data_IF_342854387080
#
_entry.id   IF_342854387080
#
_cell.length_a   1.000
_cell.length_b   1.000
_cell.length_c   1.000
_cell.angle_alpha   90.00
_cell.angle_beta   90.00
_cell.angle_gamma   90.00
#
_symmetry.space_group_name_H-M   'P 1'
#
loop_
_entity.id
_entity.type
_entity.pdbx_description
1 polymer ?
#
# COMPACT_ATOMS: atom_id res chain seq x y z
N UNK A 1 23.76 8.09 0.69
CA UNK A 1 22.18 8.28 1.29
C UNK A 1 21.34 8.27 1.86
N UNK A 2 20.42 9.00 1.55
CA UNK A 2 19.55 9.62 2.78
C UNK A 2 18.24 9.69 1.95
N UNK A 3 17.54 8.67 2.37
CA UNK A 3 16.12 7.84 2.19
C UNK A 3 15.95 7.46 3.24
N UNK A 4 14.58 6.62 2.95
CA UNK A 4 13.84 5.87 3.64
C UNK A 4 12.05 5.79 3.50
N UNK A 5 11.57 4.40 4.96
CA UNK A 5 10.58 3.84 4.12
C UNK A 5 9.79 4.30 5.89
N UNK A 6 8.42 4.62 5.50
CA UNK A 6 7.82 4.90 6.75
C UNK A 6 6.28 4.40 6.50
N UNK A 7 6.08 3.18 7.64
CA UNK A 7 4.90 2.71 7.06
C UNK A 7 3.74 3.10 8.52
N UNK A 8 2.37 3.37 7.67
CA UNK A 8 1.25 3.83 8.72
C UNK A 8 0.14 2.72 8.87
N UNK A 9 0.23 2.16 9.88
CA UNK A 9 -0.65 0.93 10.39
C UNK A 9 -2.06 1.09 11.05
N UNK A 10 -2.79 1.14 10.31
CA UNK A 10 -4.36 1.54 10.39
C UNK A 10 -4.88 1.26 12.18
N UNK A 11 -4.55 -0.32 12.43
CA UNK A 11 -4.79 -0.66 13.48
C UNK A 11 -4.12 -1.98 13.82
N UNK A 12 -3.63 -2.79 15.18
CA UNK A 12 -2.86 -3.92 15.31
C UNK A 12 -3.51 -5.57 14.44
N UNK A 13 -4.41 -5.63 14.09
CA UNK A 13 -4.71 -6.60 13.22
C UNK A 13 -4.43 -7.16 11.65
N UNK A 14 -5.08 -7.95 11.53
CA UNK A 14 -4.21 -8.02 9.68
C UNK A 14 -5.70 -7.07 8.59
N UNK A 15 -5.25 -6.26 8.40
CA UNK A 15 -5.93 -5.22 7.43
C UNK A 15 -6.53 -6.25 6.11
N UNK A 16 -5.97 -7.32 6.32
CA UNK A 16 -6.43 -8.09 4.49
C UNK A 16 -7.85 -8.13 4.71
N UNK A 17 -8.02 -8.74 6.48
CA UNK A 17 -8.79 -9.55 6.78
C UNK A 17 -9.92 -8.73 7.32
N UNK A 18 -9.66 -7.80 8.29
CA UNK A 18 -10.31 -6.41 8.74
C UNK A 18 -10.52 -5.28 8.16
N UNK A 19 -10.43 -5.11 7.01
CA UNK A 19 -10.88 -3.56 6.14
C UNK A 19 -10.98 -2.42 6.72
N UNK A 20 -10.16 -1.66 6.44
CA UNK A 20 -11.03 -0.08 7.06
C UNK A 20 -11.23 0.88 5.95
N UNK A 21 -12.65 1.67 6.55
CA UNK A 21 -13.13 2.30 5.53
C UNK A 21 -11.64 3.61 5.30
N UNK A 22 -12.25 3.80 3.78
CA UNK A 22 -11.10 4.81 3.21
C UNK A 22 -11.31 5.78 1.96
N UNK A 23 -11.29 7.04 2.10
CA UNK A 23 -11.36 7.88 0.44
C UNK A 23 -9.91 8.17 0.16
N UNK A 24 -9.54 8.79 -0.80
CA UNK A 24 -8.66 9.14 -1.60
C UNK A 24 -8.96 10.25 -2.58
N UNK A 25 -8.22 11.48 -2.27
CA UNK A 25 -8.22 13.02 -3.27
C UNK A 25 -6.69 13.02 -4.07
N UNK A 26 -7.15 13.05 -5.34
CA UNK A 26 -5.88 13.67 -6.13
C UNK A 26 -5.75 15.33 -6.18
N UNK A 27 -5.11 15.71 -5.75
CA UNK A 27 -5.45 17.62 -6.05
C UNK A 27 -4.43 18.05 -7.38
N UNK A 28 -3.28 17.04 -7.36
CA UNK A 28 -2.65 16.99 -8.89
C UNK A 28 -1.66 15.90 -9.01
N UNK A 29 -1.96 15.50 -10.04
CA UNK A 29 -0.89 14.01 -9.89
C UNK A 29 -0.04 13.66 -10.59
N UNK A 30 1.20 14.45 -10.54
CA UNK A 30 2.46 14.71 -10.63
C UNK A 30 2.92 13.99 -9.84
N UNK A 31 2.49 12.70 -8.90
CA UNK A 31 3.03 11.78 -8.28
C UNK A 31 2.99 10.25 -8.85
N UNK A 32 3.77 8.85 -8.45
CA UNK A 32 3.85 7.90 -8.69
C UNK A 32 3.50 6.47 -7.91
N UNK A 33 2.91 7.34 -6.99
CA UNK A 33 1.63 6.04 -5.92
C UNK A 33 1.17 4.48 -6.76
N UNK A 34 1.16 3.92 -5.64
CA UNK A 34 0.28 2.36 -5.86
C UNK A 34 -0.80 2.44 -5.67
N UNK A 35 -2.08 1.69 -6.04
CA UNK A 35 -3.22 1.28 -5.34
C UNK A 35 -4.18 1.79 -4.88
N UNK A 36 -4.30 3.19 -5.72
CA UNK A 36 -5.11 4.20 -5.50
C UNK A 36 -6.66 4.00 -5.91
N UNK A 37 -6.58 3.24 -7.29
CA UNK A 37 -7.67 2.64 -8.54
C UNK A 37 -8.75 1.49 -7.41
N UNK A 38 -8.31 0.79 -6.65
CA UNK A 38 -8.95 -0.03 -6.02
C UNK A 38 -9.49 0.40 -4.48
N UNK A 39 -8.89 1.53 -3.66
CA UNK A 39 -9.26 2.25 -2.59
C UNK A 39 -10.25 3.36 -3.51
N UNK A 40 -10.22 3.92 -4.46
CA UNK A 40 -11.42 4.57 -5.21
C UNK A 40 -12.52 3.49 -4.79
N UNK A 41 -12.43 2.70 -5.63
CA UNK A 41 -13.59 1.66 -6.03
C UNK A 41 -14.35 1.00 -5.12
N UNK A 42 -13.19 0.54 -4.50
CA UNK A 42 -13.55 -0.19 -2.83
C UNK A 42 -14.13 0.65 -1.39
N UNK A 43 -13.40 1.77 -1.72
CA UNK A 43 -13.71 2.64 -0.38
C UNK A 43 -12.97 1.95 1.09
N UNK A 44 -11.60 1.07 0.63
CA UNK A 44 -11.09 0.69 1.96
C UNK A 44 -9.87 0.66 1.30
N UNK A 45 -9.08 0.29 2.60
CA UNK A 45 -7.58 -0.05 3.05
C UNK A 45 -7.69 -1.94 3.34
N UNK A 46 -6.74 -2.34 2.60
CA UNK A 46 -6.58 -4.15 2.82
C UNK A 46 -4.78 -3.82 3.30
N UNK A 47 -4.13 -3.41 3.11
CA UNK A 47 -2.78 -3.03 3.60
C UNK A 47 -2.61 -2.04 3.95
N UNK A 48 -1.13 -1.46 4.80
CA UNK A 48 -0.83 -0.64 5.43
C UNK A 48 -0.52 0.44 4.40
N UNK A 49 -0.40 1.61 5.19
CA UNK A 49 0.24 3.14 3.96
C UNK A 49 1.50 2.80 4.07
N UNK A 50 2.15 3.01 3.10
CA UNK A 50 3.93 3.17 3.20
C UNK A 50 4.35 4.44 2.15
N UNK A 51 5.02 5.17 2.71
CA UNK A 51 5.57 6.45 2.56
C UNK A 51 7.11 6.07 1.60
N UNK A 52 7.21 6.37 0.88
CA UNK A 52 9.09 6.77 0.37
C UNK A 52 9.58 7.24 -0.38
N UNK A 53 10.77 7.43 -0.94
CA UNK A 53 11.16 8.10 -2.38
C UNK A 53 10.21 7.74 -3.59
N UNK A 54 10.70 8.64 -4.32
CA UNK A 54 9.62 8.03 -5.60
C UNK A 54 10.21 6.99 -6.71
N UNK A 55 11.21 6.64 -6.98
CA UNK A 55 12.01 6.04 -7.57
C UNK A 55 11.86 4.50 -6.64
N UNK A 56 11.36 4.52 -5.44
CA UNK A 56 11.82 2.84 -4.62
C UNK A 56 10.04 2.50 -4.80
N UNK A 57 8.93 3.25 -4.79
CA UNK A 57 7.71 2.91 -4.75
C UNK A 57 7.36 1.24 -5.33
N UNK A 58 8.28 0.59 -6.48
CA UNK A 58 8.05 -0.33 -6.74
C UNK A 58 8.94 -1.39 -5.85
N UNK A 59 10.03 -1.30 -5.16
CA UNK A 59 10.17 -1.61 -4.50
C UNK A 59 9.74 -1.71 -3.56
N UNK A 60 9.22 -0.86 -2.47
CA UNK A 60 8.23 -0.69 -1.46
C UNK A 60 6.81 -1.42 -1.49
N UNK A 61 6.28 -1.61 -2.70
CA UNK A 61 4.90 -2.26 -3.20
C UNK A 61 5.11 -3.99 -3.61
N UNK A 62 6.34 -4.39 -3.82
CA UNK A 62 6.85 -5.71 -3.94
C UNK A 62 7.08 -6.29 -2.28
N UNK A 63 7.69 -5.34 -1.51
CA UNK A 63 8.17 -5.80 -0.30
C UNK A 63 6.42 -6.41 0.35
N UNK A 64 5.69 -5.27 -0.02
CA UNK A 64 4.24 -5.14 0.99
C UNK A 64 3.61 -6.59 0.34
N UNK A 65 3.58 -6.77 -0.88
CA UNK A 65 2.93 -7.35 -1.20
C UNK A 65 3.14 -8.89 -0.74
N UNK A 66 5.09 -9.03 -0.58
CA UNK A 66 5.43 -10.00 -0.16
C UNK A 66 5.25 -10.61 1.23
N UNK A 67 5.17 -9.57 1.94
CA UNK A 67 5.03 -9.11 3.57
C UNK A 67 3.67 -9.53 3.82
N UNK A 68 2.55 -9.07 2.66
CA UNK A 68 1.34 -9.52 3.28
C UNK A 68 1.21 -11.05 3.14
N UNK A 69 1.19 -11.75 1.56
CA UNK A 69 1.52 -13.13 1.29
C UNK A 69 2.30 -14.27 2.62
N UNK A 70 3.31 -13.69 3.48
CA UNK A 70 4.06 -14.27 4.35
C UNK A 70 3.33 -14.44 5.49
N UNK A 71 2.73 -13.34 5.86
CA UNK A 71 1.24 -12.98 7.20
C UNK A 71 0.01 -14.04 6.66
N UNK A 72 -0.82 -13.87 5.33
CA UNK A 72 -1.63 -14.73 4.90
C UNK A 72 -1.26 -15.61 3.62
N UNK A 73 -0.77 -16.74 3.92
CA UNK A 73 -0.48 -17.28 2.77
C UNK A 73 -1.24 -17.63 1.87
N UNK A 74 -2.86 -18.02 1.82
CA UNK A 74 -3.51 -17.88 1.13
C UNK A 74 -3.97 -16.87 0.06
N UNK A 75 -3.30 -15.74 0.00
CA UNK A 75 -3.26 -14.47 -0.65
C UNK A 75 -3.17 -15.25 -2.13
N UNK A 76 -3.31 -14.83 -3.08
CA UNK A 76 -3.39 -15.04 -4.57
C UNK A 76 -3.79 -16.64 -4.97
N UNK A 77 -3.74 -17.65 -3.85
CA UNK A 77 -4.34 -18.96 -4.14
C UNK A 77 -5.49 -19.12 -4.11
N UNK A 78 -6.25 -19.21 -3.00
CA UNK A 78 -8.05 -19.55 -2.39
C UNK A 78 -8.49 -18.37 -1.98
N UNK A 79 -7.38 -17.11 -1.80
CA UNK A 79 -8.07 -15.80 -1.34
C UNK A 79 -7.43 -14.81 -2.94
N UNK A 80 -8.11 -13.90 -2.64
CA UNK A 80 -7.73 -12.49 -3.58
C UNK A 80 -6.66 -12.12 -3.84
N UNK A 81 -6.50 -11.81 -4.83
CA UNK A 81 -4.68 -10.81 -5.06
C UNK A 81 -4.74 -9.41 -3.71
N UNK A 82 -3.84 -9.25 -3.68
CA UNK A 82 -3.84 -7.54 -2.42
C UNK A 82 -3.61 -6.55 -3.26
N UNK A 83 -4.03 -5.30 -2.62
CA UNK A 83 -3.76 -4.14 -3.16
C UNK A 83 -2.55 -3.88 -2.18
N UNK A 84 -1.26 -3.57 -3.10
CA UNK A 84 -0.10 -2.72 -1.58
C UNK A 84 -0.52 -1.23 -2.17
N UNK A 85 -0.31 -0.25 -0.79
CA UNK A 85 -0.94 1.49 -0.80
C UNK A 85 0.71 1.79 -0.65
N UNK A 86 1.21 2.21 -1.82
CA UNK A 86 1.93 3.16 -1.56
C UNK A 86 2.25 4.89 -2.12
N UNK A 87 2.61 5.45 -1.38
CA UNK A 87 2.94 6.96 -1.88
C UNK A 87 4.18 7.91 -2.13
N UNK A 88 4.37 8.80 -2.21
CA UNK A 88 5.87 9.08 -2.37
C UNK A 88 6.17 10.36 -2.02
N UNK A 89 7.32 10.97 -2.51
CA UNK A 89 7.91 12.29 -2.34
C UNK A 89 9.17 11.89 -3.17
N UNK A 90 9.71 13.00 -4.06
CA UNK A 90 11.09 12.96 -4.65
C UNK A 90 12.05 13.45 -3.50
N UNK A 91 12.83 12.64 -3.20
CA UNK A 91 14.42 13.19 -2.26
C UNK A 91 15.35 13.58 -2.96
N UNK A 92 15.77 13.30 -4.52
CA UNK A 92 16.58 13.76 -4.85
C UNK A 92 17.44 15.28 -5.20
#
# INVERSE_FOLDING_TARGET
>A
MRTGVTTVQPHAGDLFVHKVPAGLAVLNGFGKSVGLMQVQELGVLETPISLTNTLSVGTVATAMTRAAIARQPEIARSLLTVNPLVFECNDG
#
